data_IF_100411272608
#
_entry.id   IF_100411272608
#
_cell.length_a   1.000
_cell.length_b   1.000
_cell.length_c   1.000
_cell.angle_alpha   90.00
_cell.angle_beta   90.00
_cell.angle_gamma   90.00
#
_symmetry.space_group_name_H-M   'P 1'
#
loop_
_entity.id
_entity.type
_entity.pdbx_description
1 polymer ?
#
# COMPACT_ATOMS: atom_id res chain seq x y z
N UNK A 1 2.47 5.30 -21.40
CA UNK A 1 1.27 6.40 -21.64
C UNK A 1 0.96 5.65 -23.42
N UNK A 2 -0.27 5.16 -23.33
CA UNK A 2 -0.64 4.83 -24.59
C UNK A 2 -2.01 6.03 -25.34
N UNK A 3 -2.05 5.54 -26.44
CA UNK A 3 -3.12 6.72 -26.74
C UNK A 3 -4.11 6.22 -27.76
N UNK A 4 -5.20 6.24 -27.70
CA UNK A 4 -6.51 5.71 -28.26
C UNK A 4 -7.59 6.56 -28.67
N UNK A 5 -7.45 7.33 -30.40
CA UNK A 5 -8.57 8.30 -30.67
C UNK A 5 -9.95 6.91 -31.09
N UNK A 6 -11.03 7.26 -30.38
CA UNK A 6 -11.91 6.24 -29.84
C UNK A 6 -12.87 6.76 -31.39
N UNK A 7 -12.77 8.26 -31.82
CA UNK A 7 -13.94 8.86 -32.71
C UNK A 7 -13.44 7.92 -34.16
N UNK A 8 -12.41 6.88 -34.60
CA UNK A 8 -12.44 5.88 -35.40
C UNK A 8 -13.24 4.98 -35.30
N UNK A 9 -13.45 4.75 -34.35
CA UNK A 9 -13.82 3.31 -34.03
C UNK A 9 -15.62 3.46 -33.47
N UNK A 10 -16.30 2.49 -34.22
CA UNK A 10 -17.50 2.67 -33.96
C UNK A 10 -17.83 2.63 -32.93
N UNK A 11 -19.20 3.17 -32.93
CA UNK A 11 -19.68 3.78 -31.44
C UNK A 11 -20.28 2.66 -29.99
N UNK A 12 -20.64 1.32 -30.89
CA UNK A 12 -20.70 0.08 -30.65
C UNK A 12 -19.76 -0.28 -29.81
N UNK A 13 -18.39 -0.27 -30.31
CA UNK A 13 -17.23 -0.83 -30.24
C UNK A 13 -16.01 -0.20 -29.30
N UNK A 14 -16.53 1.40 -28.89
CA UNK A 14 -15.48 1.75 -28.17
C UNK A 14 -15.10 1.80 -27.02
N UNK A 15 -15.92 1.14 -26.23
CA UNK A 15 -15.98 0.77 -24.59
C UNK A 15 -15.39 -0.72 -24.76
N UNK A 16 -15.42 -1.33 -25.21
CA UNK A 16 -15.07 -2.83 -25.69
C UNK A 16 -13.66 -2.28 -25.55
N UNK A 17 -12.81 -1.63 -26.58
CA UNK A 17 -11.83 -1.36 -27.19
C UNK A 17 -10.87 -0.23 -26.03
N UNK A 18 -11.63 0.81 -25.51
CA UNK A 18 -10.69 1.19 -24.30
C UNK A 18 -10.89 0.22 -23.09
N UNK A 19 -11.79 -0.60 -22.84
CA UNK A 19 -11.62 -1.77 -21.58
C UNK A 19 -10.45 -2.36 -21.81
N UNK A 20 -10.17 -3.01 -23.12
CA UNK A 20 -8.98 -3.74 -23.96
C UNK A 20 -7.99 -3.15 -23.58
N UNK A 21 -8.06 -2.04 -23.94
CA UNK A 21 -6.43 -0.62 -24.20
C UNK A 21 -6.44 -0.69 -22.65
N UNK A 22 -7.14 -0.54 -21.48
CA UNK A 22 -6.83 -0.15 -20.24
C UNK A 22 -6.02 -1.74 -19.37
N UNK A 23 -6.88 -2.61 -19.97
CA UNK A 23 -6.40 -4.14 -19.41
C UNK A 23 -5.19 -4.55 -19.29
N UNK A 24 -4.56 -4.02 -20.70
CA UNK A 24 -3.74 -4.70 -21.30
C UNK A 24 -2.39 -3.25 -20.66
N UNK A 25 -2.92 -2.59 -19.98
CA UNK A 25 -1.19 -1.51 -19.20
C UNK A 25 -0.70 -2.11 -18.04
N UNK A 26 0.68 -1.76 -17.65
CA UNK A 26 1.15 -2.02 -16.58
C UNK A 26 0.35 -1.14 -15.34
N UNK A 27 -0.13 -1.78 -14.04
CA UNK A 27 0.19 -1.03 -12.92
C UNK A 27 0.80 0.66 -12.68
N UNK A 28 0.26 1.66 -12.82
CA UNK A 28 1.38 2.62 -13.20
C UNK A 28 0.91 3.89 -14.42
N UNK A 29 0.72 3.22 -14.99
CA UNK A 29 0.40 3.55 -16.66
C UNK A 29 -1.06 4.17 -16.57
N UNK A 30 -0.71 5.15 -17.64
CA UNK A 30 -2.21 5.61 -17.85
C UNK A 30 -2.56 5.41 -19.43
N UNK A 31 -3.68 5.05 -19.81
CA UNK A 31 -4.49 5.02 -21.22
C UNK A 31 -5.19 6.90 -21.69
N UNK A 32 -4.42 7.52 -22.38
CA UNK A 32 -5.50 8.46 -22.99
C UNK A 32 -6.22 8.30 -24.22
N UNK A 33 -7.84 8.66 -24.26
CA UNK A 33 -8.38 8.74 -24.91
C UNK A 33 -8.68 10.03 -25.78
N UNK A 34 -9.06 9.97 -27.32
CA UNK A 34 -10.12 11.20 -27.65
C UNK A 34 -11.17 10.78 -28.44
N UNK A 35 -12.22 11.73 -27.43
CA UNK A 35 -13.58 11.08 -27.59
C UNK A 35 -14.23 12.48 -28.55
N UNK A 36 -15.27 12.34 -28.77
CA UNK A 36 -16.30 13.55 -29.74
C UNK A 36 -17.19 13.58 -28.68
N UNK A 37 -17.24 13.17 -27.41
CA UNK A 37 -18.44 14.14 -26.36
C UNK A 37 -17.40 13.55 -25.22
N UNK A 38 -18.08 14.49 -24.07
CA UNK A 38 -17.70 14.20 -22.64
C UNK A 38 -17.44 12.96 -22.39
N UNK A 39 -16.63 12.13 -21.53
CA UNK A 39 -16.61 10.86 -21.43
C UNK A 39 -17.27 10.52 -20.09
N UNK A 40 -18.06 11.50 -19.47
CA UNK A 40 -18.42 11.56 -18.20
C UNK A 40 -19.43 10.15 -17.77
N UNK A 41 -20.03 9.16 -18.70
CA UNK A 41 -20.27 8.21 -19.09
C UNK A 41 -19.62 6.68 -18.43
N UNK A 42 -18.43 6.79 -19.37
CA UNK A 42 -17.60 6.13 -19.10
C UNK A 42 -16.38 6.63 -17.78
N UNK A 43 -16.47 7.41 -17.82
CA UNK A 43 -15.97 7.53 -16.34
C UNK A 43 -16.76 6.66 -15.00
N UNK A 44 -17.94 6.85 -15.13
CA UNK A 44 -18.52 6.12 -13.89
C UNK A 44 -18.57 4.94 -14.08
N UNK A 45 -18.85 4.10 -14.74
CA UNK A 45 -18.77 3.36 -15.48
C UNK A 45 -16.81 1.97 -15.24
N UNK A 46 -15.83 2.78 -15.54
CA UNK A 46 -14.88 2.80 -14.59
C UNK A 46 -14.59 2.76 -13.56
N UNK A 47 -14.97 3.73 -12.51
CA UNK A 47 -14.92 4.05 -11.46
C UNK A 47 -16.01 2.91 -10.94
N UNK A 48 -17.16 2.51 -11.37
CA UNK A 48 -18.19 1.82 -10.59
C UNK A 48 -17.37 -0.10 -10.98
N UNK A 49 -17.15 -0.32 -12.09
CA UNK A 49 -16.72 -1.86 -12.82
C UNK A 49 -15.18 -2.18 -12.39
N UNK A 50 -14.15 -1.08 -12.38
CA UNK A 50 -12.78 -1.55 -12.54
C UNK A 50 -11.92 -1.53 -11.37
N UNK A 51 -11.67 -1.73 -10.68
CA UNK A 51 -11.02 -1.71 -8.96
C UNK A 51 -9.74 -0.90 -9.61
N UNK A 52 -9.07 -1.25 -10.69
CA UNK A 52 -7.62 -0.52 -11.31
C UNK A 52 -7.77 0.51 -11.79
N UNK A 53 -8.73 0.89 -11.24
CA UNK A 53 -9.10 2.58 -12.21
C UNK A 53 -8.62 3.55 -10.92
N UNK A 54 -7.95 4.26 -11.06
CA UNK A 54 -7.40 5.30 -9.71
C UNK A 54 -8.53 6.61 -10.73
N UNK A 55 -9.19 6.89 -10.27
CA UNK A 55 -10.90 7.62 -10.30
C UNK A 55 -9.83 9.03 -9.61
N UNK A 56 -9.14 9.22 -8.60
CA UNK A 56 -8.61 10.47 -7.81
C UNK A 56 -7.77 11.26 -8.82
N UNK A 57 -6.88 10.62 -9.71
CA UNK A 57 -6.09 10.47 -10.77
C UNK A 57 -6.62 11.10 -11.91
N UNK A 58 -7.71 10.73 -12.52
CA UNK A 58 -8.69 11.11 -13.70
C UNK A 58 -8.62 12.20 -14.34
N UNK A 59 -8.44 12.83 -15.27
CA UNK A 59 -8.46 14.07 -16.08
C UNK A 59 -8.85 13.85 -17.33
N UNK A 60 -9.89 15.30 -17.07
CA UNK A 60 -10.43 15.42 -18.62
C UNK A 60 -10.52 16.65 -19.21
N UNK A 61 -9.58 17.16 -20.32
CA UNK A 61 -9.36 18.20 -20.66
C UNK A 61 -10.65 18.48 -22.65
N UNK A 62 -10.93 19.62 -22.54
CA UNK A 62 -11.97 20.08 -23.69
C UNK A 62 -11.28 20.72 -24.33
N UNK A 63 -11.10 20.44 -25.75
CA UNK A 63 -9.58 20.70 -27.01
C UNK A 63 -10.83 21.37 -28.11
N UNK A 64 -12.03 21.59 -27.70
CA UNK A 64 -12.84 22.25 -28.86
C UNK A 64 -13.94 21.86 -28.76
N UNK A 65 -14.95 21.95 -29.63
CA UNK A 65 -16.47 21.63 -29.72
C UNK A 65 -16.66 20.51 -29.54
N UNK A 66 -16.16 19.83 -30.42
CA UNK A 66 -15.92 18.06 -29.76
C UNK A 66 -14.47 17.04 -30.10
N UNK A 67 -13.86 17.56 -29.57
CA UNK A 67 -12.60 16.84 -29.07
C UNK A 67 -12.42 16.91 -27.38
N UNK A 68 -12.67 15.81 -27.11
CA UNK A 68 -12.49 15.58 -25.20
C UNK A 68 -11.26 14.70 -25.14
N UNK A 69 -9.97 15.12 -24.41
CA UNK A 69 -9.00 14.28 -24.20
C UNK A 69 -9.14 13.80 -22.54
N UNK A 70 -8.93 12.37 -22.80
CA UNK A 70 -8.87 12.31 -21.34
C UNK A 70 -7.91 10.95 -21.17
N UNK A 71 -7.56 11.06 -19.56
CA UNK A 71 -6.34 10.51 -19.29
C UNK A 71 -7.05 9.56 -18.01
N UNK A 72 -6.91 7.95 -18.27
CA UNK A 72 -7.76 7.10 -17.36
C UNK A 72 -6.42 6.46 -17.14
N UNK A 73 -6.04 6.76 -15.86
CA UNK A 73 -4.34 5.96 -15.05
C UNK A 73 -5.20 4.98 -14.19
N UNK A 74 -4.32 3.73 -14.53
CA UNK A 74 -4.15 2.59 -14.01
C UNK A 74 -3.73 2.82 -12.42
N UNK A 75 -4.40 2.82 -11.75
CA UNK A 75 -3.87 2.56 -10.29
C UNK A 75 -2.33 1.30 -10.24
N UNK A 76 -1.46 2.40 -9.28
CA UNK A 76 -0.25 1.49 -9.03
C UNK A 76 -1.16 0.51 -8.19
N UNK A 77 -0.87 -0.88 -9.16
CA UNK A 77 -1.50 -1.86 -8.81
C UNK A 77 -1.29 -2.43 -7.58
N UNK A 78 -2.15 -3.06 -6.51
CA UNK A 78 -1.88 -3.66 -5.28
C UNK A 78 -1.18 -4.84 -5.74
N UNK A 79 0.46 -4.97 -5.35
CA UNK A 79 1.06 -5.96 -6.07
C UNK A 79 0.24 -7.41 -6.01
N UNK A 80 0.96 -8.28 -6.51
CA UNK A 80 0.36 -9.45 -6.68
C UNK A 80 0.67 -10.23 -5.28
N UNK A 81 -0.30 -11.44 -4.63
CA UNK A 81 -0.43 -11.42 -2.84
C UNK A 81 1.08 -12.15 -2.89
N UNK A 82 1.89 -11.37 -1.85
CA UNK A 82 2.86 -11.79 -1.75
C UNK A 82 2.93 -12.66 -0.48
N UNK A 83 3.46 -13.79 -0.36
CA UNK A 83 3.70 -14.81 0.62
C UNK A 83 4.93 -15.19 1.35
N UNK A 84 5.01 -15.16 2.43
CA UNK A 84 6.44 -15.09 3.56
C UNK A 84 5.71 -16.10 4.30
N UNK A 85 7.09 -17.15 4.93
CA UNK A 85 6.58 -17.91 6.27
C UNK A 85 7.99 -16.59 7.03
N UNK A 86 7.30 -16.52 8.77
CA UNK A 86 8.28 -15.77 9.42
C UNK A 86 9.29 -16.27 10.07
N UNK A 87 9.07 -17.80 10.16
CA UNK A 87 10.25 -18.83 9.94
C UNK A 87 11.11 -18.97 8.99
N UNK A 88 11.09 -18.54 7.69
CA UNK A 88 11.72 -18.37 7.05
C UNK A 88 12.73 -17.34 6.75
N UNK A 89 12.95 -16.21 7.47
CA UNK A 89 13.18 -14.60 7.29
C UNK A 89 14.97 -14.68 7.89
N UNK A 90 15.44 -14.38 7.30
CA UNK A 90 16.67 -14.10 7.61
C UNK A 90 17.20 -13.16 8.24
N UNK A 91 18.43 -12.43 8.97
CA UNK A 91 18.60 -11.65 9.32
C UNK A 91 18.64 -11.48 11.02
N UNK A 92 19.75 -10.75 11.67
CA UNK A 92 19.14 -10.76 12.90
C UNK A 92 19.29 -9.50 13.46
N UNK A 93 19.09 -8.44 14.75
CA UNK A 93 17.81 -8.62 14.95
C UNK A 93 16.60 -8.69 14.16
N UNK A 94 16.64 -7.82 13.16
CA UNK A 94 15.51 -7.55 12.18
C UNK A 94 15.64 -8.71 11.10
N UNK A 95 14.36 -8.50 10.26
CA UNK A 95 14.31 -9.32 8.91
C UNK A 95 12.98 -8.12 8.56
N UNK A 96 13.20 -8.22 7.15
CA UNK A 96 11.80 -7.77 6.58
C UNK A 96 11.43 -8.78 6.06
N UNK A 97 9.84 -8.27 6.17
CA UNK A 97 8.80 -9.85 5.50
C UNK A 97 8.84 -9.53 4.07
N UNK A 98 8.68 -8.14 3.46
CA UNK A 98 8.27 -7.60 2.30
C UNK A 98 9.18 -6.72 2.48
N UNK A 99 10.40 -6.78 1.34
CA UNK A 99 11.25 -5.79 1.18
C UNK A 99 11.26 -4.10 0.01
N UNK A 100 10.79 -3.33 0.57
CA UNK A 100 10.47 -2.18 -0.09
C UNK A 100 8.96 -2.15 -0.51
N UNK A 101 8.45 -2.71 0.24
CA UNK A 101 6.57 -3.00 0.26
C UNK A 101 5.77 -2.15 1.24
N UNK A 102 4.75 -1.49 1.25
CA UNK A 102 3.86 -0.76 2.30
C UNK A 102 2.89 -1.92 2.50
N UNK A 103 2.30 -2.36 4.30
CA UNK A 103 3.03 -1.64 5.21
C UNK A 103 4.23 -2.14 5.56
N UNK A 104 5.33 -1.27 6.11
CA UNK A 104 7.05 -1.96 6.24
C UNK A 104 6.27 -3.18 7.44
N UNK A 105 6.64 -4.28 7.45
CA UNK A 105 6.62 -5.45 7.94
C UNK A 105 7.42 -6.33 8.89
N UNK A 106 8.08 -5.95 9.31
CA UNK A 106 9.65 -6.22 9.96
C UNK A 106 9.16 -7.59 11.38
N UNK A 107 9.83 -8.61 11.18
CA UNK A 107 9.98 -9.82 12.37
C UNK A 107 11.63 -9.29 13.02
N UNK A 108 11.11 -9.19 14.26
CA UNK A 108 12.11 -8.57 15.21
C UNK A 108 12.39 -10.00 16.19
N UNK A 109 13.37 -10.26 16.40
CA UNK A 109 14.23 -11.61 17.55
C UNK A 109 15.46 -11.07 18.33
N UNK A 110 15.00 -11.42 19.28
CA UNK A 110 16.10 -10.77 20.78
C UNK A 110 16.33 -11.79 21.73
N UNK A 111 17.27 -12.31 22.17
CA UNK A 111 17.44 -13.12 22.95
C UNK A 111 17.19 -12.34 24.35
N UNK A 112 17.16 -13.15 25.62
CA UNK A 112 16.93 -12.69 26.61
C UNK A 112 17.33 -11.29 27.47
N UNK A 113 17.20 -10.33 27.78
CA UNK A 113 17.85 -8.81 28.00
C UNK A 113 18.04 -8.43 26.91
N UNK A 114 18.14 -8.59 26.00
CA UNK A 114 18.64 -7.45 24.34
C UNK A 114 17.63 -6.75 24.62
N UNK A 115 18.20 -5.48 23.92
CA UNK A 115 17.00 -4.74 23.74
C UNK A 115 17.10 -3.60 22.52
N UNK A 116 16.43 -3.06 21.45
CA UNK A 116 16.42 -2.19 20.06
C UNK A 116 17.04 -0.90 21.19
N UNK A 117 18.06 -0.22 20.35
CA UNK A 117 18.33 1.45 20.83
C UNK A 117 17.01 2.04 21.11
N UNK A 118 16.66 3.04 21.81
CA UNK A 118 15.62 3.65 21.68
C UNK A 118 15.32 4.62 20.39
N UNK A 119 14.11 4.90 19.42
CA UNK A 119 13.73 5.49 18.82
C UNK A 119 12.78 5.32 18.26
N UNK A 120 12.05 6.46 17.47
CA UNK A 120 10.88 6.52 16.77
C UNK A 120 10.47 6.63 15.48
N UNK A 121 9.22 6.74 15.03
CA UNK A 121 9.04 6.10 13.60
C UNK A 121 7.62 6.99 13.04
N UNK A 122 7.99 8.60 12.98
CA UNK A 122 7.82 9.70 12.66
C UNK A 122 6.59 9.27 11.10
N UNK A 123 5.44 9.81 11.11
CA UNK A 123 4.30 9.73 10.02
C UNK A 123 3.88 7.82 10.12
N UNK A 124 3.66 6.91 11.34
CA UNK A 124 3.27 5.60 11.19
C UNK A 124 2.41 5.90 12.43
N UNK A 125 1.54 4.77 12.21
CA UNK A 125 1.11 3.61 12.95
C UNK A 125 2.07 2.78 13.54
N UNK A 126 2.01 1.87 14.37
CA UNK A 126 3.02 0.74 14.72
C UNK A 126 1.89 -0.19 15.59
N UNK A 127 2.23 -1.22 14.77
CA UNK A 127 1.62 -2.51 15.65
C UNK A 127 2.64 -3.51 16.52
N UNK A 128 2.69 -3.80 17.22
CA UNK A 128 3.62 -4.63 17.82
C UNK A 128 2.88 -5.97 18.39
N UNK A 129 3.14 -7.00 17.55
CA UNK A 129 2.83 -8.14 17.97
C UNK A 129 3.84 -9.39 18.83
N UNK A 130 3.92 -9.49 19.55
CA UNK A 130 4.97 -10.63 20.71
C UNK A 130 4.38 -12.11 19.83
N UNK A 131 4.92 -12.59 19.03
CA UNK A 131 4.75 -14.20 18.44
C UNK A 131 4.96 -15.45 19.66
N UNK A 132 6.09 -15.34 20.16
CA UNK A 132 6.56 -15.74 20.78
C UNK A 132 7.40 -15.25 22.45
N UNK A 133 7.42 -16.07 22.98
CA UNK A 133 8.56 -14.86 24.48
C UNK A 133 7.50 -13.88 25.11
N UNK A 134 8.35 -12.85 25.53
CA UNK A 134 7.56 -11.25 25.93
C UNK A 134 8.43 -10.71 26.45
N UNK A 135 8.29 -9.00 26.11
CA UNK A 135 8.72 -8.12 25.75
C UNK A 135 8.16 -7.29 26.94
N UNK A 136 9.09 -5.96 27.25
CA UNK A 136 8.53 -4.73 27.55
C UNK A 136 9.26 -3.61 26.58
N UNK A 137 8.23 -3.23 25.97
CA UNK A 137 7.76 -2.25 24.91
C UNK A 137 7.91 -0.71 25.78
N UNK A 138 9.51 -0.23 25.94
CA UNK A 138 9.24 1.25 26.57
C UNK A 138 8.49 2.42 25.56
N UNK A 139 7.29 2.83 25.81
CA UNK A 139 6.82 4.00 25.05
C UNK A 139 7.24 5.71 25.56
N UNK A 140 7.82 6.43 25.35
CA UNK A 140 8.62 7.63 26.17
C UNK A 140 8.34 7.27 27.50
N UNK A 141 9.30 6.45 27.50
CA UNK A 141 10.16 5.64 28.93
C UNK A 141 9.07 4.81 29.61
N UNK A 142 7.87 4.84 29.09
CA UNK A 142 6.82 4.17 29.88
C UNK A 142 6.24 2.71 29.27
N UNK A 143 7.44 1.69 30.01
CA UNK A 143 7.08 0.48 30.34
C UNK A 143 5.72 -0.64 29.81
N UNK A 144 5.26 -1.10 28.43
CA UNK A 144 4.26 -1.78 28.26
C UNK A 144 4.62 -3.03 28.01
N UNK A 145 3.71 -4.14 28.87
CA UNK A 145 4.15 -5.65 28.97
C UNK A 145 3.66 -6.25 27.06
N UNK A 146 3.97 -6.76 26.71
CA UNK A 146 3.72 -7.56 25.95
C UNK A 146 4.00 -9.60 25.58
N UNK A 147 3.24 -10.08 25.91
CA UNK A 147 3.43 -11.49 25.82
C UNK A 147 2.99 -12.09 24.59
N UNK A 148 3.38 -13.86 24.47
CA UNK A 148 3.21 -14.39 23.66
C UNK A 148 1.66 -14.29 22.90
N UNK A 149 1.24 -13.72 21.72
CA UNK A 149 -0.27 -13.35 21.53
C UNK A 149 -0.52 -12.22 21.56
N UNK A 150 -0.63 -11.50 22.36
CA UNK A 150 -0.45 -10.17 22.63
C UNK A 150 -0.25 -9.30 22.15
N UNK A 151 -1.03 -8.02 21.80
CA UNK A 151 -0.20 -6.91 20.35
C UNK A 151 -0.79 -5.36 21.50
N UNK A 152 0.41 -4.39 20.91
CA UNK A 152 0.45 -3.23 21.24
C UNK A 152 -0.19 -2.23 19.70
N UNK A 153 -0.40 -1.43 20.06
CA UNK A 153 -0.73 -0.74 18.69
C UNK A 153 -0.06 1.10 19.48
N UNK A 154 0.40 1.77 18.74
CA UNK A 154 0.63 3.32 19.45
C UNK A 154 0.90 3.95 17.78
N UNK A 155 0.75 5.48 18.27
CA UNK A 155 1.48 6.39 17.62
C UNK A 155 3.15 6.16 17.29
N UNK A 156 3.82 6.36 15.94
CA UNK A 156 5.46 6.29 15.90
C UNK A 156 5.79 7.66 16.14
N UNK A 157 5.03 8.77 16.48
CA UNK A 157 5.28 9.99 17.00
C UNK A 157 6.15 10.05 18.63
N UNK A 158 6.19 8.50 19.06
CA UNK A 158 6.60 8.09 20.44
C UNK A 158 7.76 7.29 20.09
N UNK A 159 8.83 7.69 21.17
CA UNK A 159 9.96 6.82 21.39
C UNK A 159 9.08 5.73 21.61
N UNK A 160 10.00 4.52 21.22
CA UNK A 160 10.11 3.20 21.68
C UNK A 160 10.98 2.35 21.59
N UNK A 161 11.14 1.51 22.93
CA UNK A 161 12.30 0.82 23.38
C UNK A 161 12.09 -0.84 23.59
N UNK A 162 11.65 -1.31 22.46
CA UNK A 162 11.54 -2.93 23.13
C UNK A 162 12.94 -3.78 23.91
N UNK A 163 12.73 -4.37 24.66
CA UNK A 163 13.41 -4.92 25.49
C UNK A 163 12.92 -6.36 25.75
N UNK A 164 13.35 -7.75 25.58
CA UNK A 164 13.05 -8.91 25.75
C UNK A 164 13.37 -9.12 27.27
N UNK A 165 12.32 -10.33 27.86
CA UNK A 165 12.67 -10.54 29.16
C UNK A 165 12.74 -12.08 29.12
N UNK A 166 13.16 -12.67 27.53
CA UNK A 166 13.10 -13.81 27.78
C UNK A 166 13.80 -14.46 25.77
N UNK A 167 14.16 -15.36 25.71
CA UNK A 167 14.36 -15.16 24.09
C UNK A 167 12.89 -15.16 23.42
N UNK A 168 12.71 -14.10 22.39
CA UNK A 168 11.58 -13.71 22.18
C UNK A 168 11.30 -13.45 20.80
N UNK A 169 10.30 -13.33 19.96
CA UNK A 169 9.94 -12.84 18.70
C UNK A 169 8.80 -12.27 18.21
N UNK A 170 9.28 -10.99 17.60
CA UNK A 170 8.01 -10.39 17.41
C UNK A 170 7.61 -10.13 16.12
N UNK A 171 6.01 -9.97 15.57
CA UNK A 171 6.14 -8.75 14.02
C UNK A 171 5.78 -7.69 14.30
N UNK A 172 6.66 -6.71 13.87
CA UNK A 172 6.17 -5.04 14.24
C UNK A 172 5.54 -4.77 11.96
N UNK A 173 4.55 -4.00 12.13
CA UNK A 173 3.87 -3.20 11.42
C UNK A 173 3.93 -1.94 11.21
N UNK A 174 4.52 -1.48 10.75
CA UNK A 174 4.75 0.07 10.38
C UNK A 174 4.03 0.55 9.48
N UNK A 175 2.25 0.92 9.47
CA UNK A 175 1.49 1.43 8.52
C UNK A 175 2.10 3.03 8.00
N UNK A 176 1.47 3.38 7.35
CA UNK A 176 1.48 4.94 6.78
C UNK A 176 0.26 5.67 7.64
N UNK A 177 0.45 6.34 8.22
CA UNK A 177 -0.78 7.31 9.03
C UNK A 177 -1.16 7.68 7.57
N UNK A 178 -2.78 7.38 7.32
CA UNK A 178 -3.57 7.58 6.42
C UNK A 178 -4.10 9.27 7.00
N UNK A 179 -4.29 10.28 5.78
CA UNK A 179 -5.04 11.56 5.79
C UNK A 179 -6.46 11.38 6.71
N UNK A 180 -7.01 11.63 7.36
CA UNK A 180 -8.07 11.57 8.71
C UNK A 180 -9.59 12.37 7.86
#
# INVERSE_FOLDING_TARGET
MSELDVREIPPNERHDRIHEAFADLEPGESLTIVNDHDPKPLYYELSAEVPAFDDEAYAVEREGPERFVAELPKAEGGAEPEAVRIADLDGEPHARAFPGAEPKTVRLSLDAGESVAEHDHPDRTVLFHALTGAFDVALDGEPHRVEAGGLLRFEGDRTVKPTAREDATALIVLAPRGEA
#
